data_IF_801256239755
#
_entry.id   IF_801256239755
#
_cell.length_a   1.000
_cell.length_b   1.000
_cell.length_c   1.000
_cell.angle_alpha   90.00
_cell.angle_beta   90.00
_cell.angle_gamma   90.00
#
_symmetry.space_group_name_H-M   'P 1'
#
loop_
_entity.id
_entity.type
_entity.pdbx_description
1 polymer ?
#
# COMPACT_ATOMS: atom_id res chain seq x y z
N UNK A 1 20.68 -9.21 -27.95
CA UNK A 1 21.23 -9.35 -29.38
C UNK A 1 21.82 -8.40 -29.98
N UNK A 2 23.12 -8.26 -30.55
CA UNK A 2 23.45 -6.67 -30.97
C UNK A 2 23.50 -7.00 -32.45
N UNK A 3 22.81 -6.20 -33.27
CA UNK A 3 22.91 -5.94 -34.78
C UNK A 3 22.84 -4.51 -35.05
N UNK A 4 23.88 -4.25 -35.04
CA UNK A 4 24.16 -2.65 -35.90
C UNK A 4 24.35 -2.72 -37.65
N UNK A 5 23.53 -2.35 -38.01
CA UNK A 5 23.23 -2.16 -39.51
C UNK A 5 23.27 -0.68 -39.42
N UNK A 6 24.51 -0.14 -39.73
CA UNK A 6 24.76 1.85 -40.35
C UNK A 6 24.61 1.25 -41.66
N UNK A 7 23.23 2.14 -42.82
CA UNK A 7 23.30 2.57 -43.83
C UNK A 7 22.42 3.95 -44.42
N UNK A 8 23.49 4.97 -44.42
CA UNK A 8 23.18 6.52 -45.74
C UNK A 8 22.92 7.30 -44.74
N UNK A 9 23.46 8.09 -43.89
CA UNK A 9 23.37 9.51 -43.85
C UNK A 9 22.31 10.33 -43.12
N UNK A 10 21.04 9.63 -43.48
CA UNK A 10 20.08 10.46 -42.67
C UNK A 10 18.71 9.50 -41.50
N UNK A 11 19.04 10.29 -40.78
CA UNK A 11 18.25 9.22 -39.45
C UNK A 11 16.94 10.67 -39.19
N UNK A 12 15.76 9.58 -40.34
CA UNK A 12 14.29 9.77 -40.03
C UNK A 12 13.83 8.30 -38.87
N UNK A 13 13.84 8.72 -37.36
CA UNK A 13 13.82 7.88 -36.33
C UNK A 13 12.22 7.78 -36.51
N UNK A 14 11.42 6.84 -36.85
CA UNK A 14 10.32 6.20 -36.81
C UNK A 14 10.32 5.12 -35.71
N UNK A 15 9.95 5.66 -34.62
CA UNK A 15 9.37 4.72 -33.47
C UNK A 15 8.75 3.34 -33.24
N UNK A 16 9.02 2.61 -34.09
CA UNK A 16 8.46 1.11 -34.15
C UNK A 16 9.28 0.23 -33.94
N UNK A 17 10.14 -0.07 -33.27
CA UNK A 17 11.40 -0.99 -33.03
C UNK A 17 11.04 -2.24 -32.22
N UNK A 18 10.01 -2.18 -31.05
CA UNK A 18 9.75 -3.05 -30.60
C UNK A 18 8.95 -3.97 -30.70
N UNK A 19 8.08 -3.89 -31.42
CA UNK A 19 7.02 -5.03 -32.00
C UNK A 19 7.55 -5.47 -33.12
N UNK A 20 8.42 -4.90 -33.78
CA UNK A 20 9.21 -5.62 -35.14
C UNK A 20 9.94 -6.81 -34.40
N UNK A 21 11.01 -6.34 -33.79
CA UNK A 21 11.72 -7.13 -32.59
C UNK A 21 10.59 -9.04 -32.64
N UNK A 22 10.32 -8.14 -31.41
CA UNK A 22 9.34 -9.44 -30.34
C UNK A 22 8.50 -10.27 -31.71
N UNK A 23 7.41 -9.40 -32.80
CA UNK A 23 6.84 -10.26 -33.77
C UNK A 23 8.15 -10.86 -34.32
N UNK A 24 9.19 -10.77 -34.87
CA UNK A 24 10.16 -11.51 -35.48
C UNK A 24 10.78 -12.59 -34.81
N UNK A 25 11.12 -12.89 -33.61
CA UNK A 25 11.12 -13.96 -32.81
C UNK A 25 9.63 -14.92 -32.55
N UNK A 26 8.62 -14.07 -32.08
CA UNK A 26 7.75 -14.81 -31.50
C UNK A 26 6.96 -15.53 -32.90
N UNK A 27 7.27 -14.94 -34.44
CA UNK A 27 7.03 -15.13 -35.80
C UNK A 27 7.45 -16.58 -35.79
N UNK A 28 8.40 -16.38 -35.81
CA UNK A 28 8.94 -17.49 -36.20
C UNK A 28 9.23 -18.57 -35.59
N UNK A 29 8.95 -18.35 -34.17
CA UNK A 29 8.31 -19.52 -32.46
C UNK A 29 7.34 -20.19 -33.21
N UNK A 30 6.35 -19.31 -33.28
CA UNK A 30 4.94 -19.96 -33.86
C UNK A 30 5.27 -20.39 -35.25
N UNK A 31 5.75 -20.58 -35.89
CA UNK A 31 5.85 -20.96 -37.16
C UNK A 31 6.64 -22.43 -36.73
N UNK A 32 7.31 -22.47 -36.18
CA UNK A 32 8.17 -23.36 -35.82
C UNK A 32 6.93 -24.80 -34.92
N UNK A 33 6.26 -23.96 -34.19
CA UNK A 33 5.33 -25.04 -33.57
C UNK A 33 4.13 -25.17 -34.94
N UNK A 34 3.77 -25.26 -35.66
CA UNK A 34 2.42 -25.35 -36.53
C UNK A 34 3.23 -26.56 -36.59
N UNK A 35 1.80 -27.21 -36.36
CA UNK A 35 1.57 -28.77 -37.07
C UNK A 35 2.21 -29.58 -35.92
N UNK A 36 2.86 -29.46 -35.20
CA UNK A 36 3.51 -29.99 -33.85
C UNK A 36 2.60 -29.91 -32.36
N UNK A 37 2.33 -31.40 -32.53
CA UNK A 37 1.21 -31.44 -31.30
C UNK A 37 2.14 -31.15 -29.96
N UNK A 38 1.97 -30.63 -29.08
CA UNK A 38 2.47 -30.03 -28.01
C UNK A 38 2.41 -31.12 -26.75
N UNK A 39 2.50 -31.83 -26.68
CA UNK A 39 2.23 -32.92 -25.95
C UNK A 39 3.07 -33.11 -24.60
N UNK A 40 4.19 -32.39 -24.29
CA UNK A 40 4.72 -32.19 -23.35
C UNK A 40 5.83 -31.37 -23.34
N UNK A 41 6.32 -30.55 -22.12
CA UNK A 41 7.58 -29.33 -22.11
C UNK A 41 8.84 -29.89 -22.74
N UNK A 42 8.82 -31.13 -22.42
CA UNK A 42 10.09 -31.38 -23.92
C UNK A 42 10.10 -30.98 -25.59
N UNK A 43 8.66 -31.59 -25.91
CA UNK A 43 8.28 -31.45 -27.24
C UNK A 43 8.39 -30.25 -27.59
N UNK A 44 7.91 -29.49 -26.61
CA UNK A 44 7.09 -27.74 -26.60
C UNK A 44 8.94 -27.28 -26.59
N UNK A 45 9.92 -27.17 -25.91
CA UNK A 45 11.15 -26.73 -25.58
C UNK A 45 12.18 -27.27 -26.70
N UNK A 46 12.17 -28.58 -27.34
CA UNK A 46 13.21 -29.01 -28.74
C UNK A 46 12.61 -28.14 -29.74
N UNK A 47 11.14 -27.80 -29.68
CA UNK A 47 10.13 -27.09 -30.81
C UNK A 47 10.90 -25.78 -31.17
N UNK A 48 10.91 -24.87 -29.79
CA UNK A 48 11.21 -23.49 -29.83
C UNK A 48 12.92 -23.69 -30.04
N UNK A 49 13.97 -25.02 -29.39
CA UNK A 49 15.27 -24.31 -29.94
C UNK A 49 15.48 -24.66 -30.88
N UNK A 50 14.91 -25.60 -32.03
CA UNK A 50 15.30 -25.64 -33.39
C UNK A 50 14.88 -24.94 -34.27
N UNK A 51 14.16 -23.33 -33.72
CA UNK A 51 13.69 -22.32 -34.53
C UNK A 51 15.60 -21.58 -34.75
N UNK A 52 15.16 -21.88 -36.16
CA UNK A 52 16.55 -20.80 -36.81
C UNK A 52 16.18 -20.20 -38.15
N UNK A 53 16.59 -19.10 -38.07
CA UNK A 53 16.65 -18.21 -39.66
C UNK A 53 17.74 -18.22 -40.30
N UNK A 54 18.14 -18.30 -41.79
CA UNK A 54 19.07 -17.98 -42.76
C UNK A 54 19.47 -16.62 -42.24
N UNK A 55 19.22 -15.77 -41.47
CA UNK A 55 19.59 -14.54 -40.94
C UNK A 55 20.29 -14.55 -40.24
N UNK A 56 20.71 -15.68 -39.20
CA UNK A 56 21.36 -16.02 -37.96
C UNK A 56 20.76 -16.06 -36.99
N UNK A 57 19.24 -16.09 -36.83
CA UNK A 57 18.81 -15.94 -35.39
C UNK A 57 18.13 -17.56 -35.12
N UNK A 58 19.24 -17.35 -33.65
CA UNK A 58 18.85 -18.82 -33.00
C UNK A 58 18.05 -18.71 -31.51
N UNK A 59 17.41 -19.95 -31.50
CA UNK A 59 16.73 -19.48 -30.16
C UNK A 59 16.83 -20.77 -29.24
N UNK A 60 17.41 -20.64 -27.65
CA UNK A 60 17.21 -21.06 -26.71
C UNK A 60 16.06 -20.86 -25.77
N UNK A 61 15.76 -22.23 -25.54
CA UNK A 61 14.47 -22.28 -24.40
C UNK A 61 14.97 -23.37 -23.08
N UNK A 62 14.86 -23.02 -22.22
CA UNK A 62 14.75 -23.79 -20.58
C UNK A 62 13.89 -23.23 -20.37
N UNK A 63 13.00 -24.73 -19.43
CA UNK A 63 12.15 -24.85 -18.81
C UNK A 63 12.26 -24.36 -17.02
N UNK A 64 11.37 -23.37 -16.89
CA UNK A 64 11.74 -22.21 -15.33
C UNK A 64 10.73 -23.24 -15.03
N UNK A 65 11.07 -23.92 -13.88
CA UNK A 65 10.42 -24.77 -12.57
C UNK A 65 9.77 -24.12 -11.29
N UNK A 66 10.69 -23.02 -10.90
CA UNK A 66 10.66 -22.01 -9.90
C UNK A 66 8.66 -21.97 -9.51
N UNK A 67 8.46 -21.65 -8.41
CA UNK A 67 7.49 -21.11 -7.89
C UNK A 67 6.91 -19.61 -7.82
N UNK A 68 6.31 -19.28 -8.59
CA UNK A 68 5.87 -18.11 -8.51
C UNK A 68 4.37 -17.70 -7.83
N UNK A 69 4.42 -17.55 -6.40
CA UNK A 69 3.05 -17.23 -5.83
C UNK A 69 2.62 -15.98 -6.71
N UNK A 70 1.53 -16.08 -7.13
CA UNK A 70 0.81 -14.81 -7.90
C UNK A 70 0.29 -13.63 -6.52
N UNK A 71 0.36 -12.51 -6.76
CA UNK A 71 -0.41 -11.49 -5.77
C UNK A 71 0.60 -11.45 -4.75
N UNK A 72 1.64 -11.65 -4.64
CA UNK A 72 2.64 -10.92 -3.82
C UNK A 72 2.92 -9.35 -3.75
N UNK A 73 2.57 -9.00 -3.08
CA UNK A 73 2.75 -7.44 -2.66
C UNK A 73 4.23 -7.24 -2.87
N UNK A 74 4.61 -6.08 -3.42
CA UNK A 74 6.07 -5.52 -2.81
C UNK A 74 5.87 -4.76 -1.87
N UNK A 75 6.67 -4.69 -0.71
CA UNK A 75 6.72 -3.71 0.01
C UNK A 75 7.53 -2.37 -1.02
N UNK A 76 7.65 -1.20 -0.41
CA UNK A 76 8.28 0.05 -0.74
C UNK A 76 9.48 0.12 -0.72
N UNK A 77 10.02 -1.10 0.28
CA UNK A 77 11.61 -1.03 0.15
C UNK A 77 12.33 -2.43 -0.60
N UNK A 78 11.54 -3.38 -0.93
CA UNK A 78 11.81 -4.19 -1.99
C UNK A 78 11.65 -3.93 -3.53
N UNK A 79 10.64 -2.99 -3.55
CA UNK A 79 10.65 -2.28 -5.00
C UNK A 79 11.77 -1.56 -5.63
N UNK A 80 12.29 -0.18 -4.20
CA UNK A 80 13.14 0.29 -4.58
C UNK A 80 14.63 -0.57 -3.98
N UNK A 81 14.30 -1.51 -4.23
CA UNK A 81 15.55 -2.51 -4.17
C UNK A 81 15.98 -3.19 -5.32
N UNK A 82 15.10 -3.32 -5.76
CA UNK A 82 14.75 -3.77 -7.41
C UNK A 82 14.89 -2.91 -7.91
N UNK A 83 14.45 -1.60 -7.99
CA UNK A 83 14.60 -0.53 -8.94
C UNK A 83 16.69 -0.32 -9.54
N UNK A 84 17.04 -0.47 -7.77
CA UNK A 84 18.37 -0.23 -7.61
C UNK A 84 19.44 -1.07 -8.21
N UNK A 85 18.78 -1.87 -9.02
CA UNK A 85 19.42 -3.39 -9.50
C UNK A 85 19.20 -3.58 -11.16
N UNK A 86 17.77 -2.39 -11.68
CA UNK A 86 17.94 -2.17 -13.06
C UNK A 86 18.66 -1.40 -13.73
N UNK A 87 19.63 -1.66 -14.38
CA UNK A 87 20.68 -1.40 -15.56
C UNK A 87 19.93 -1.59 -16.92
N UNK A 88 19.74 -0.36 -17.37
CA UNK A 88 19.40 0.14 -18.42
C UNK A 88 19.76 0.23 -19.71
N UNK A 89 19.32 -0.31 -21.01
CA UNK A 89 20.15 -0.72 -21.98
C UNK A 89 19.99 0.66 -22.85
N UNK A 90 21.59 1.61 -23.17
CA UNK A 90 21.93 2.20 -24.38
C UNK A 90 20.95 2.66 -25.44
N UNK A 91 20.05 1.64 -25.90
CA UNK A 91 19.21 1.09 -26.84
C UNK A 91 17.85 0.96 -26.47
N UNK A 92 17.01 1.98 -26.16
CA UNK A 92 15.69 1.85 -25.78
C UNK A 92 15.65 0.90 -23.92
N UNK A 93 16.47 1.49 -23.33
CA UNK A 93 16.59 1.05 -21.94
C UNK A 93 14.96 0.98 -21.05
N UNK A 94 14.08 1.72 -21.80
CA UNK A 94 12.58 2.10 -20.91
C UNK A 94 11.91 0.62 -20.84
N UNK A 95 12.75 -0.67 -21.83
CA UNK A 95 12.33 -1.67 -22.32
C UNK A 95 13.31 -2.81 -21.98
N UNK A 96 14.57 -2.67 -22.62
CA UNK A 96 15.59 -3.32 -22.36
C UNK A 96 16.82 -2.72 -21.52
N UNK A 97 16.28 -3.91 -20.33
CA UNK A 97 16.67 -3.59 -19.61
C UNK A 97 17.14 -5.36 -18.58
N UNK A 98 18.39 -5.42 -18.09
CA UNK A 98 18.87 -6.53 -16.87
C UNK A 98 18.62 -5.92 -15.46
N UNK A 99 17.78 -7.11 -15.00
CA UNK A 99 17.85 -7.14 -13.47
C UNK A 99 19.09 -7.63 -12.88
N UNK A 100 20.05 -7.04 -12.36
CA UNK A 100 21.31 -7.60 -11.34
C UNK A 100 21.03 -8.43 -10.36
N UNK A 101 21.38 -9.92 -10.55
CA UNK A 101 21.48 -10.79 -9.60
C UNK A 101 21.69 -10.35 -7.96
N UNK A 102 20.58 -10.74 -6.66
CA UNK A 102 21.08 -10.56 -5.59
C UNK A 102 21.74 -10.77 -4.58
N UNK A 103 22.68 -10.27 -4.35
CA UNK A 103 23.62 -10.50 -3.42
C UNK A 103 23.29 -12.00 -2.31
N UNK A 104 23.01 -13.47 -2.22
CA UNK A 104 22.63 -13.70 -1.45
C UNK A 104 23.68 -13.36 0.27
N UNK A 105 24.69 -12.61 0.48
CA UNK A 105 24.64 -12.04 1.53
C UNK A 105 24.16 -10.77 1.77
N UNK A 106 23.74 -9.73 0.82
CA UNK A 106 23.14 -8.92 1.10
C UNK A 106 21.43 -9.40 1.42
N UNK A 107 21.36 -9.93 2.16
CA UNK A 107 20.06 -10.08 3.17
C UNK A 107 19.65 -8.55 3.78
N UNK A 108 18.92 -8.29 3.00
CA UNK A 108 17.81 -7.15 3.31
C UNK A 108 17.68 -7.46 5.17
N UNK A 109 17.98 -6.42 5.99
CA UNK A 109 17.62 -6.61 7.08
C UNK A 109 15.89 -6.97 7.20
N UNK A 110 15.49 -8.34 7.78
CA UNK A 110 14.52 -8.97 8.30
C UNK A 110 13.67 -7.09 8.04
N UNK A 111 12.82 -7.80 7.27
CA UNK A 111 11.69 -5.83 8.09
C UNK A 111 11.48 -5.55 9.36
N UNK A 112 12.08 -4.46 9.74
CA UNK A 112 11.61 -3.81 10.89
C UNK A 112 10.33 -4.38 10.98
N UNK A 113 9.86 -5.45 11.70
CA UNK A 113 7.93 -5.31 11.57
C UNK A 113 7.55 -4.00 12.98
N UNK A 114 7.42 -3.13 12.42
CA UNK A 114 6.37 -2.24 12.52
C UNK A 114 6.75 -1.14 11.33
N UNK A 115 5.78 -0.85 10.18
CA UNK A 115 5.54 0.50 9.94
C UNK A 115 4.68 1.58 10.74
N UNK A 116 4.30 0.71 12.22
CA UNK A 116 4.53 1.95 13.42
C UNK A 116 5.47 2.28 13.23
N UNK A 117 5.72 3.89 12.64
CA UNK A 117 6.56 4.97 12.97
C UNK A 117 6.78 5.00 14.94
N UNK A 118 7.04 5.67 14.71
CA UNK A 118 7.62 6.15 16.36
C UNK A 118 6.17 6.05 17.20
N UNK A 119 6.24 5.57 18.11
CA UNK A 119 4.96 5.43 19.27
C UNK A 119 4.13 6.90 19.47
N UNK A 120 2.92 6.96 19.29
CA UNK A 120 2.42 7.97 19.30
C UNK A 120 2.61 8.63 20.36
N UNK A 121 2.90 10.14 20.02
CA UNK A 121 3.41 11.06 20.97
C UNK A 121 2.21 11.14 22.50
N UNK A 122 2.45 10.57 23.62
CA UNK A 122 1.60 10.36 24.90
C UNK A 122 0.77 11.95 25.08
N UNK A 123 1.46 13.29 25.26
CA UNK A 123 1.10 14.36 24.75
C UNK A 123 0.04 14.41 23.33
N UNK A 124 0.02 14.18 22.53
CA UNK A 124 -0.66 14.12 21.25
C UNK A 124 -2.16 13.02 21.55
N UNK A 125 -2.19 12.16 22.24
CA UNK A 125 -2.55 11.29 22.47
C UNK A 125 -3.72 11.80 23.73
N UNK A 126 -3.28 12.79 24.77
CA UNK A 126 -3.33 13.03 25.74
C UNK A 126 -4.77 14.70 25.00
N UNK A 127 -4.16 15.18 24.48
CA UNK A 127 -4.84 16.18 23.66
C UNK A 127 -6.31 15.88 23.10
N UNK A 128 -5.87 15.03 22.29
CA UNK A 128 -6.81 14.28 21.14
C UNK A 128 -8.03 13.62 21.42
N UNK A 129 -7.89 13.08 23.09
CA UNK A 129 -8.64 12.35 24.03
C UNK A 129 -9.58 13.60 24.24
N UNK A 130 -9.27 14.80 24.35
CA UNK A 130 -10.62 15.38 24.97
C UNK A 130 -11.53 15.92 24.96
N UNK A 131 -12.64 15.96 26.13
CA UNK A 131 -14.17 15.87 26.12
C UNK A 131 -14.27 17.02 25.22
N UNK A 132 -13.77 18.17 24.95
CA UNK A 132 -13.86 19.01 23.77
C UNK A 132 -14.47 18.46 22.21
N UNK A 133 -12.98 17.69 21.90
CA UNK A 133 -13.17 16.67 21.02
C UNK A 133 -13.43 15.38 20.94
N UNK A 134 -13.51 14.59 21.53
CA UNK A 134 -14.88 13.45 21.95
C UNK A 134 -15.87 13.36 21.66
N UNK A 135 -16.21 14.45 22.98
CA UNK A 135 -17.25 14.41 23.54
C UNK A 135 -17.88 13.42 24.69
N UNK A 136 -16.58 13.24 25.22
CA UNK A 136 -16.67 12.04 26.07
C UNK A 136 -15.63 11.85 27.21
N UNK A 137 -16.15 11.46 28.83
CA UNK A 137 -14.94 11.81 29.40
C UNK A 137 -13.74 10.86 28.89
N UNK A 138 -12.41 11.08 29.21
CA UNK A 138 -11.46 10.36 28.86
C UNK A 138 -11.66 8.86 29.63
N UNK A 139 -12.28 8.81 30.50
CA UNK A 139 -12.43 6.87 31.18
C UNK A 139 -13.95 6.53 29.95
N UNK A 140 -15.00 7.31 29.91
CA UNK A 140 -16.02 6.96 28.77
C UNK A 140 -15.19 6.40 27.75
N UNK A 141 -13.99 7.24 26.89
CA UNK A 141 -13.42 6.84 26.02
C UNK A 141 -12.20 5.74 25.86
N UNK A 142 -11.96 5.57 27.28
CA UNK A 142 -11.45 4.34 27.37
C UNK A 142 -12.33 2.75 27.66
N UNK A 143 -13.03 2.70 28.08
CA UNK A 143 -14.41 2.13 28.53
C UNK A 143 -14.84 1.78 26.57
N UNK A 144 -14.85 2.82 26.08
CA UNK A 144 -15.09 2.42 24.31
C UNK A 144 -14.47 2.13 24.08
N UNK A 145 -12.80 2.38 24.09
CA UNK A 145 -11.99 1.21 23.60
C UNK A 145 -12.15 -0.30 23.87
N UNK A 146 -12.05 -0.69 24.91
CA UNK A 146 -12.29 -2.02 25.17
C UNK A 146 -13.63 -2.32 24.70
N UNK A 147 -14.80 -1.98 25.26
CA UNK A 147 -16.05 -2.45 24.10
C UNK A 147 -16.12 -2.67 22.91
N UNK A 148 -15.14 -1.98 22.19
CA UNK A 148 -15.00 -2.47 20.36
C UNK A 148 -13.87 -3.15 20.71
N UNK A 149 -12.98 -3.54 21.55
CA UNK A 149 -11.91 -4.58 21.21
C UNK A 149 -12.50 -5.76 20.45
N UNK A 150 -13.35 -6.83 20.74
CA UNK A 150 -13.76 -7.61 20.47
C UNK A 150 -14.35 -7.67 18.54
N UNK A 151 -15.15 -6.63 18.63
CA UNK A 151 -15.73 -6.41 16.97
C UNK A 151 -13.70 -6.03 16.00
N UNK A 152 -12.88 -5.52 16.48
CA UNK A 152 -11.65 -5.40 16.07
C UNK A 152 -10.98 -6.87 15.72
N UNK A 153 -10.89 -7.62 16.75
CA UNK A 153 -10.46 -9.02 16.95
C UNK A 153 -11.14 -10.31 15.42
N UNK A 154 -12.46 -9.65 15.99
CA UNK A 154 -13.46 -10.15 14.42
C UNK A 154 -12.62 -9.61 12.89
N UNK A 155 -12.80 -8.19 12.64
CA UNK A 155 -12.51 -7.50 11.95
C UNK A 155 -11.03 -7.98 11.31
N UNK A 156 -10.05 -7.94 12.33
CA UNK A 156 -8.80 -8.49 12.13
C UNK A 156 -8.56 -10.04 11.33
N UNK A 157 -9.18 -10.26 12.22
CA UNK A 157 -9.37 -12.51 12.06
C UNK A 157 -9.84 -12.49 10.32
N UNK A 158 -11.28 -11.79 10.37
CA UNK A 158 -11.62 -11.65 8.82
C UNK A 158 -10.94 -11.35 7.66
N UNK A 159 -9.95 -10.33 8.00
CA UNK A 159 -9.19 -9.88 7.10
C UNK A 159 -7.92 -11.06 6.78
N UNK A 160 -7.46 -11.81 7.63
CA UNK A 160 -6.38 -12.99 7.57
C UNK A 160 -7.31 -13.92 6.45
N UNK A 161 -8.29 -13.98 6.74
CA UNK A 161 -9.15 -15.29 6.34
C UNK A 161 -9.26 -14.60 4.76
N UNK A 162 -9.87 -13.53 4.61
CA UNK A 162 -9.85 -12.80 2.89
C UNK A 162 -8.85 -12.83 2.38
N UNK A 163 -7.36 -12.70 2.66
CA UNK A 163 -5.93 -12.76 2.36
C UNK A 163 -5.66 -13.85 1.21
N UNK A 164 -6.56 -15.23 2.06
CA UNK A 164 -6.00 -16.27 1.18
C UNK A 164 -6.92 -16.87 0.32
N UNK A 165 -7.82 -16.36 -0.02
CA UNK A 165 -8.88 -16.57 -1.24
C UNK A 165 -8.74 -15.53 -2.59
N UNK A 166 -8.54 -14.07 -1.62
CA UNK A 166 -8.26 -13.25 -2.74
C UNK A 166 -7.77 -11.98 -1.78
N UNK A 167 -6.23 -11.79 -2.33
CA UNK A 167 -5.52 -10.54 -1.69
C UNK A 167 -5.46 -9.40 -1.55
N UNK A 168 -6.98 -9.00 -1.35
CA UNK A 168 -7.46 -7.60 -1.05
C UNK A 168 -7.90 -7.09 0.43
N UNK A 169 -7.46 -8.09 1.16
CA UNK A 169 -7.84 -7.78 2.92
C UNK A 169 -6.57 -7.24 3.79
N UNK A 170 -5.37 -7.08 3.08
CA UNK A 170 -4.43 -6.48 3.67
C UNK A 170 -3.94 -5.26 2.77
N UNK A 171 -3.79 -4.01 3.07
CA UNK A 171 -3.09 -3.12 2.37
C UNK A 171 -2.17 -2.54 2.56
N UNK A 172 -0.50 -3.51 2.49
CA UNK A 172 0.41 -3.19 3.42
C UNK A 172 0.89 -1.29 2.78
N UNK A 173 0.14 -0.94 2.11
CA UNK A 173 0.38 0.75 1.12
C UNK A 173 -0.14 2.01 2.46
N UNK A 174 -1.14 1.60 3.38
CA UNK A 174 -1.03 2.15 4.62
C UNK A 174 -1.06 1.62 5.86
N UNK A 175 -0.40 2.51 6.59
CA UNK A 175 0.59 2.33 7.75
C UNK A 175 -0.07 1.78 8.59
N UNK A 176 0.62 1.11 9.73
CA UNK A 176 -0.16 0.93 11.01
C UNK A 176 -0.92 1.79 12.24
N UNK A 177 -1.77 1.34 12.68
CA UNK A 177 -2.35 2.35 13.86
C UNK A 177 -3.19 1.42 14.81
N UNK A 178 -2.65 1.63 15.78
CA UNK A 178 -3.51 0.66 17.08
C UNK A 178 -5.06 1.22 17.54
N UNK A 179 -5.23 -0.22 18.32
CA UNK A 179 -6.97 0.35 18.10
C UNK A 179 -7.05 1.18 18.98
N UNK A 180 -7.20 1.83 19.99
CA UNK A 180 -7.24 2.53 21.04
C UNK A 180 -7.36 3.67 19.43
N UNK A 181 -5.93 4.39 19.04
CA UNK A 181 -6.04 5.22 18.32
C UNK A 181 -7.03 4.97 16.74
N UNK A 182 -7.32 4.00 16.60
CA UNK A 182 -8.50 3.57 15.22
C UNK A 182 -9.68 4.19 15.68
N UNK A 183 -9.94 4.03 17.43
CA UNK A 183 -11.12 4.46 17.53
C UNK A 183 -11.53 5.31 17.99
N UNK A 184 -10.08 6.52 17.91
CA UNK A 184 -9.85 7.87 18.21
C UNK A 184 -10.35 8.62 17.09
N UNK A 185 -9.34 8.42 16.01
CA UNK A 185 -9.47 8.76 14.88
C UNK A 185 -11.04 8.47 14.11
N UNK A 186 -11.54 7.64 14.49
CA UNK A 186 -13.26 7.15 13.78
C UNK A 186 -14.05 8.46 14.83
N UNK A 187 -13.59 8.31 16.24
CA UNK A 187 -14.36 9.31 16.70
C UNK A 187 -14.46 11.10 16.27
N UNK A 188 -13.16 10.97 15.90
CA UNK A 188 -12.72 12.69 15.44
C UNK A 188 -13.11 13.13 14.39
N UNK A 189 -12.95 12.17 13.28
CA UNK A 189 -13.73 12.14 11.88
C UNK A 189 -15.39 12.31 12.10
N UNK A 190 -15.77 11.42 12.86
CA UNK A 190 -17.21 11.31 13.16
C UNK A 190 -17.95 12.99 13.36
N UNK A 191 -17.67 13.45 14.85
CA UNK A 191 -17.62 14.87 15.30
C UNK A 191 -16.95 15.53 14.57
N UNK A 192 -16.14 15.76 13.38
CA UNK A 192 -15.74 16.75 12.75
C UNK A 192 -14.89 17.92 13.63
N UNK A 193 -14.26 17.57 15.22
CA UNK A 193 -14.20 18.19 15.74
C UNK A 193 -12.13 18.58 15.68
N UNK A 194 -11.50 17.81 14.93
CA UNK A 194 -10.26 18.36 14.20
C UNK A 194 -10.35 17.94 13.14
N UNK A 195 -9.15 18.99 12.33
CA UNK A 195 -9.25 18.18 10.57
C UNK A 195 -7.99 16.57 10.92
N UNK A 196 -7.91 15.79 9.89
CA UNK A 196 -7.65 14.69 9.99
C UNK A 196 -6.55 15.01 9.64
N UNK A 197 -6.06 16.48 9.33
CA UNK A 197 -4.62 16.70 8.80
C UNK A 197 -3.97 17.23 10.01
N UNK A 198 -4.66 17.46 11.16
CA UNK A 198 -3.86 18.13 12.25
C UNK A 198 -3.98 17.19 13.22
N UNK A 199 -4.66 16.20 13.39
CA UNK A 199 -4.46 15.10 14.10
C UNK A 199 -3.85 14.12 13.69
N UNK A 200 -3.29 13.90 12.28
CA UNK A 200 -2.26 13.24 11.79
C UNK A 200 -0.99 13.71 12.03
N UNK A 201 -0.55 14.80 11.73
CA UNK A 201 0.73 15.69 12.46
C UNK A 201 0.82 15.52 13.50
N UNK A 202 0.08 15.98 14.54
CA UNK A 202 0.14 15.22 15.76
C UNK A 202 0.29 13.90 16.63
N UNK A 203 0.01 12.79 15.56
CA UNK A 203 0.16 11.57 16.05
C UNK A 203 1.59 11.12 14.71
N UNK A 204 1.71 12.15 14.50
CA UNK A 204 3.49 12.14 14.09
C UNK A 204 3.00 10.49 12.96
N UNK A 205 1.79 10.70 11.94
CA UNK A 205 1.13 9.81 10.80
C UNK A 205 1.22 10.46 9.96
N UNK A 206 0.42 10.11 8.79
CA UNK A 206 0.47 10.55 7.75
C UNK A 206 -1.30 10.25 7.46
N UNK A 207 -2.04 11.55 6.98
CA UNK A 207 -3.11 12.04 7.09
C UNK A 207 -3.81 10.56 6.21
N UNK A 208 -3.17 9.87 5.27
CA UNK A 208 -4.16 9.14 4.27
C UNK A 208 -4.28 7.55 5.36
N UNK A 209 -3.30 7.81 6.47
CA UNK A 209 -3.28 6.43 7.56
C UNK A 209 -4.40 6.69 8.28
N UNK A 210 -4.65 7.22 8.55
CA UNK A 210 -5.59 8.29 9.83
C UNK A 210 -7.11 8.19 9.16
N UNK A 211 -7.29 8.73 7.25
CA UNK A 211 -8.33 8.62 7.57
C UNK A 211 -9.00 7.06 6.25
N UNK A 212 -7.77 6.41 5.76
CA UNK A 212 -8.29 5.06 6.40
C UNK A 212 -8.81 4.17 7.14
N UNK A 213 -7.76 4.31 8.18
CA UNK A 213 -8.42 3.41 9.91
C UNK A 213 -9.80 4.19 10.12
N UNK A 214 -9.89 5.47 10.46
CA UNK A 214 -11.20 6.03 10.36
C UNK A 214 -12.22 5.37 9.58
N UNK A 215 -11.96 5.12 8.58
CA UNK A 215 -13.16 4.93 7.76
C UNK A 215 -13.40 3.65 7.86
N UNK A 216 -12.55 2.29 8.19
CA UNK A 216 -12.60 1.56 8.60
C UNK A 216 -13.15 1.38 10.23
N UNK A 217 -13.29 1.86 11.05
CA UNK A 217 -13.50 1.27 12.49
C UNK A 217 -14.61 2.43 12.54
N UNK A 218 -14.79 3.14 12.04
CA UNK A 218 -16.56 3.62 11.77
C UNK A 218 -17.70 2.86 11.58
N UNK A 219 -18.45 2.60 11.14
CA UNK A 219 -19.18 1.43 11.33
C UNK A 219 -18.90 0.06 12.64
N UNK A 220 -17.85 0.24 13.59
CA UNK A 220 -17.80 0.03 14.62
C UNK A 220 -18.23 0.41 15.68
N UNK A 221 -18.34 2.14 15.63
CA UNK A 221 -18.63 2.76 16.49
C UNK A 221 -20.62 2.56 16.79
N UNK A 222 -21.17 1.86 16.01
CA UNK A 222 -22.51 1.84 15.87
C UNK A 222 -22.89 0.22 16.54
N UNK A 223 -22.05 -0.44 17.34
CA UNK A 223 -22.29 -1.17 18.33
C UNK A 223 -21.43 -0.76 19.76
N UNK A 224 -21.38 0.20 20.02
CA UNK A 224 -21.15 1.04 21.17
C UNK A 224 -22.42 1.31 21.73
N UNK A 225 -23.78 1.21 21.43
CA UNK A 225 -24.88 1.72 21.75
C UNK A 225 -25.41 3.07 20.97
N UNK A 226 -26.90 3.35 21.86
CA UNK A 226 -27.35 4.45 21.70
C UNK A 226 -26.68 5.76 22.34
N UNK A 227 -26.12 5.64 23.10
CA UNK A 227 -25.64 7.00 24.42
C UNK A 227 -24.13 7.60 23.36
N UNK A 228 -23.25 6.57 22.88
CA UNK A 228 -22.42 7.20 21.49
C UNK A 228 -23.05 7.77 20.15
N UNK A 229 -23.95 7.48 20.10
CA UNK A 229 -24.88 7.76 18.98
C UNK A 229 -25.27 9.67 18.90
N UNK A 230 -25.99 9.49 20.46
CA UNK A 230 -25.89 10.91 20.54
C UNK A 230 -24.84 12.07 20.60
N UNK A 231 -23.73 11.55 21.25
CA UNK A 231 -22.66 12.19 21.28
C UNK A 231 -21.79 12.36 19.79
N UNK A 232 -21.70 11.65 19.32
CA UNK A 232 -21.86 11.79 17.56
C UNK A 232 -22.30 12.41 16.52
N UNK A 233 -23.21 12.83 17.39
CA UNK A 233 -24.16 14.01 16.47
C UNK A 233 -23.79 15.47 16.02
N UNK A 234 -23.17 15.84 17.28
CA UNK A 234 -22.52 17.11 16.79
C UNK A 234 -21.34 17.04 15.71
N UNK A 235 -21.42 18.14 15.71
CA UNK A 235 -20.08 18.11 14.31
C UNK A 235 -19.98 19.82 14.57
N UNK A 236 -18.49 19.62 14.47
CA UNK A 236 -18.18 21.32 14.08
C UNK A 236 -18.04 21.54 12.87
N UNK A 237 -18.56 22.91 12.29
CA UNK A 237 -18.62 23.33 11.11
C UNK A 237 -17.32 23.88 10.85
N UNK A 238 -16.31 24.62 11.63
CA UNK A 238 -14.82 25.27 11.47
C UNK A 238 -13.86 24.40 12.53
N UNK A 239 -13.47 22.84 12.00
CA UNK A 239 -12.54 22.29 12.89
C UNK A 239 -11.04 23.06 12.68
N UNK A 240 -10.29 23.33 14.28
CA UNK A 240 -9.58 23.65 13.68
C UNK A 240 -8.29 23.16 13.00
N UNK A 241 -7.13 23.77 12.67
CA UNK A 241 -6.32 23.40 11.99
C UNK A 241 -4.51 23.53 12.26
N UNK A 242 -4.57 24.18 13.31
CA UNK A 242 -3.31 24.30 13.80
C UNK A 242 -3.57 24.34 15.44
N UNK A 243 -2.52 23.44 15.69
CA UNK A 243 -2.03 23.70 17.10
C UNK A 243 -2.96 24.47 18.14
N UNK A 244 -2.61 25.94 18.03
CA UNK A 244 -3.06 26.77 18.85
C UNK A 244 -4.74 26.73 18.55
N UNK A 245 -5.08 27.11 17.31
CA UNK A 245 -6.71 27.23 17.36
C UNK A 245 -7.30 25.44 18.12
N UNK A 246 -6.53 24.46 18.05
CA UNK A 246 -6.75 23.40 18.97
C UNK A 246 -7.31 23.90 20.41
N UNK A 247 -6.01 24.14 20.91
CA UNK A 247 -5.73 24.60 22.43
C UNK A 247 -6.68 25.87 22.53
N UNK A 248 -7.18 26.58 22.18
CA UNK A 248 -8.27 27.70 22.30
C UNK A 248 -9.59 27.04 22.34
N UNK A 249 -9.61 25.83 21.47
CA UNK A 249 -11.22 25.00 21.50
C UNK A 249 -11.01 24.59 22.80
N UNK A 250 -10.23 23.97 23.43
CA UNK A 250 -10.03 23.18 24.86
C UNK A 250 -10.37 24.22 25.53
N UNK A 251 -9.37 25.18 26.36
CA UNK A 251 -9.60 26.57 26.82
C UNK A 251 -11.15 27.09 26.90
N UNK A 252 -11.71 27.35 26.20
CA UNK A 252 -12.88 27.88 25.64
C UNK A 252 -14.28 26.79 26.17
N UNK A 253 -13.70 25.56 26.11
CA UNK A 253 -14.77 24.45 26.27
C UNK A 253 -14.76 23.93 28.33
N UNK A 254 -13.32 24.20 28.75
CA UNK A 254 -13.06 24.12 30.01
C UNK A 254 -13.85 25.15 30.77
N UNK A 255 -13.33 26.34 30.31
CA UNK A 255 -14.08 27.77 31.02
C UNK A 255 -15.55 27.47 30.98
N UNK A 256 -16.54 27.04 30.09
CA UNK A 256 -17.76 26.99 30.33
C UNK A 256 -18.14 25.83 30.88
N UNK A 257 -17.27 24.62 31.28
CA UNK A 257 -17.81 23.85 32.93
C UNK A 257 -17.64 23.97 33.74
N UNK A 258 -16.82 25.08 33.81
CA UNK A 258 -15.79 25.80 35.23
C UNK A 258 -17.21 26.82 35.72
N UNK A 259 -17.59 27.78 34.93
CA UNK A 259 -18.68 28.69 34.87
C UNK A 259 -20.13 27.88 35.02
N UNK A 260 -20.31 26.76 34.74
CA UNK A 260 -21.51 26.09 35.13
C UNK A 260 -21.89 25.40 36.52
N UNK A 261 -20.65 24.94 37.13
CA UNK A 261 -20.38 24.27 38.24
C UNK A 261 -20.24 25.63 39.27
N UNK A 262 -20.52 26.98 39.09
CA UNK A 262 -19.63 27.87 40.27
C UNK A 262 -21.46 28.51 40.19
#
# INVERSE_FOLDING_TARGET
>A
MREAAQRNGSIERRDRALGRLHHRLFSRITHSLRGQPLTSYEVLLQTISATRTSTGLTVQAVLDENAYPTGRALTRAERKGVERRVERDEFHGEWNYTIAPQNPDQQHPEDPHDESGPPIPAEATFLLTHPALTGMPREQFEQLVLHLEPCQQVLTAAERRSTGRDGRGRNPGFGTLDHRHRVLTAVLRSRNTVTLTLAAELMGRKRNVLSYHAGRSKPMLAFAGPELARILVFRRTHPPRTLEALKRVIEEQDNEINSRSS
#
